data_IF_315832732847
#
_entry.id   IF_315832732847
#
_cell.length_a   1.000
_cell.length_b   1.000
_cell.length_c   1.000
_cell.angle_alpha   90.00
_cell.angle_beta   90.00
_cell.angle_gamma   90.00
#
_symmetry.space_group_name_H-M   'P 1'
#
loop_
_entity.id
_entity.type
_entity.pdbx_description
1 polymer ?
#
# COMPACT_ATOMS: atom_id res chain seq x y z
N UNK A 1 -4.60 68.56 89.90
CA UNK A 1 -4.53 69.30 88.49
C UNK A 1 -3.97 68.08 87.77
N UNK A 2 -4.59 66.85 87.31
CA UNK A 2 -3.98 65.74 86.95
C UNK A 2 -4.60 65.77 85.11
N UNK A 3 -4.34 65.83 84.15
CA UNK A 3 -4.61 65.54 83.22
C UNK A 3 -4.74 64.29 82.88
N UNK A 4 -5.88 63.13 82.36
CA UNK A 4 -5.33 61.92 82.18
C UNK A 4 -5.25 61.77 80.70
N UNK A 5 -4.40 61.05 80.56
CA UNK A 5 -4.15 60.99 78.55
C UNK A 5 -4.81 59.76 78.50
N UNK A 6 -6.29 60.02 77.68
CA UNK A 6 -6.71 58.69 77.19
C UNK A 6 -5.81 58.56 76.09
N UNK A 7 -5.21 57.00 76.22
CA UNK A 7 -4.83 56.62 74.70
C UNK A 7 -5.32 55.76 73.88
N UNK A 8 -6.11 56.53 72.44
CA UNK A 8 -6.62 56.23 71.34
C UNK A 8 -6.21 54.63 71.28
N UNK A 9 -7.15 54.00 71.57
CA UNK A 9 -6.94 52.46 71.09
C UNK A 9 -7.84 52.00 69.83
N UNK A 10 -8.26 52.91 69.00
CA UNK A 10 -9.04 52.68 67.88
C UNK A 10 -8.38 52.51 66.71
N UNK A 11 -7.35 53.18 66.39
CA UNK A 11 -6.96 53.20 65.10
C UNK A 11 -5.90 51.88 64.98
N UNK A 12 -5.55 51.22 66.14
CA UNK A 12 -4.75 49.75 66.29
C UNK A 12 -5.64 48.67 65.46
N UNK A 13 -6.81 48.96 66.01
CA UNK A 13 -7.35 47.87 65.84
C UNK A 13 -8.56 47.96 64.31
N UNK A 14 -8.26 49.15 64.57
CA UNK A 14 -8.92 48.97 62.51
C UNK A 14 -7.72 48.41 61.92
N UNK A 15 -6.42 49.02 61.78
CA UNK A 15 -5.60 48.78 61.25
C UNK A 15 -5.10 46.61 61.38
N UNK A 16 -5.65 46.39 62.46
CA UNK A 16 -5.39 45.12 62.35
C UNK A 16 -6.70 44.06 61.75
N UNK A 17 -7.70 44.78 61.34
CA UNK A 17 -8.80 44.33 61.12
C UNK A 17 -8.69 44.26 59.52
N UNK A 18 -8.35 45.35 59.04
CA UNK A 18 -7.52 45.52 57.70
C UNK A 18 -6.67 44.25 56.78
N UNK A 19 -5.76 44.45 58.04
CA UNK A 19 -4.57 43.21 57.75
C UNK A 19 -5.45 41.73 57.93
N UNK A 20 -6.39 41.29 58.54
CA UNK A 20 -7.05 40.44 58.82
C UNK A 20 -8.42 40.29 57.64
N UNK A 21 -8.35 41.03 57.13
CA UNK A 21 -9.44 41.16 55.28
C UNK A 21 -8.36 40.80 54.57
N UNK A 22 -7.16 41.31 54.24
CA UNK A 22 -6.51 41.38 52.98
C UNK A 22 -5.80 40.08 53.20
N UNK A 23 -5.50 39.18 54.19
CA UNK A 23 -5.02 37.80 54.17
C UNK A 23 -6.20 36.82 54.11
N UNK A 24 -7.73 37.29 54.46
CA UNK A 24 -8.31 36.11 53.73
C UNK A 24 -8.80 36.63 52.36
N UNK A 25 -8.99 37.38 52.02
CA UNK A 25 -8.95 38.00 50.63
C UNK A 25 -8.13 37.40 49.80
N UNK A 26 -6.85 37.19 50.22
CA UNK A 26 -5.79 37.03 49.50
C UNK A 26 -5.40 35.15 49.89
N UNK A 27 -6.03 34.44 50.81
CA UNK A 27 -6.19 33.21 50.70
C UNK A 27 -7.52 32.69 50.27
N UNK A 28 -8.37 33.38 49.86
CA UNK A 28 -9.46 33.41 49.04
C UNK A 28 -9.72 33.16 47.38
N UNK A 29 -8.57 33.90 46.96
CA UNK A 29 -7.84 34.33 46.00
C UNK A 29 -6.85 33.24 45.39
N UNK A 30 -6.05 32.54 46.77
CA UNK A 30 -5.43 31.67 46.48
C UNK A 30 -6.03 30.41 46.33
N UNK A 31 -6.97 29.94 46.87
CA UNK A 31 -7.77 28.72 46.66
C UNK A 31 -8.88 28.62 45.82
N UNK A 32 -9.46 29.39 45.15
CA UNK A 32 -10.12 30.03 43.84
C UNK A 32 -8.92 29.71 42.98
N UNK A 33 -7.58 30.16 42.84
CA UNK A 33 -6.26 30.45 41.35
C UNK A 33 -5.99 28.47 41.53
N UNK A 34 -5.85 27.93 42.62
CA UNK A 34 -5.66 26.50 42.63
C UNK A 34 -6.76 25.66 42.64
N UNK A 35 -7.79 25.87 42.98
CA UNK A 35 -9.15 24.79 42.70
C UNK A 35 -9.61 24.87 41.57
N UNK A 36 -10.42 26.49 41.45
CA UNK A 36 -11.34 26.89 40.52
C UNK A 36 -10.90 27.27 39.08
N UNK A 37 -9.04 27.66 39.15
CA UNK A 37 -8.47 28.17 37.61
C UNK A 37 -8.34 27.06 37.35
N UNK A 38 -8.93 26.42 36.16
CA UNK A 38 -8.45 25.45 35.47
C UNK A 38 -6.89 25.56 35.07
N UNK A 39 -5.86 24.49 35.67
CA UNK A 39 -4.73 24.27 35.12
C UNK A 39 -4.67 23.11 34.16
N UNK A 40 -3.97 24.46 33.08
CA UNK A 40 -3.69 23.73 31.67
C UNK A 40 -3.17 22.15 31.67
N UNK A 41 -3.61 21.24 31.13
CA UNK A 41 -3.18 20.54 31.43
C UNK A 41 -1.73 19.86 30.77
N UNK A 42 -0.88 19.43 31.24
CA UNK A 42 0.78 19.32 30.69
C UNK A 42 0.72 18.97 29.14
N UNK A 43 1.04 19.56 28.17
CA UNK A 43 1.37 19.41 26.47
C UNK A 43 1.95 18.23 26.68
N UNK A 44 0.73 17.28 25.26
CA UNK A 44 1.06 15.64 25.60
C UNK A 44 2.43 15.72 24.89
N UNK A 45 2.87 14.49 25.12
CA UNK A 45 4.66 14.24 24.72
C UNK A 45 4.47 14.45 23.18
N UNK A 46 5.28 14.83 22.24
CA UNK A 46 4.77 14.53 20.65
C UNK A 46 5.98 13.81 20.45
N UNK A 47 6.08 13.03 19.13
CA UNK A 47 6.91 12.14 18.66
C UNK A 47 7.74 13.59 17.45
N UNK A 48 9.03 13.53 18.01
CA UNK A 48 10.28 13.83 17.42
C UNK A 48 11.77 13.27 17.05
N UNK A 49 12.67 13.37 16.80
CA UNK A 49 13.68 12.72 16.19
C UNK A 49 14.33 11.72 17.13
N UNK A 50 14.68 11.00 16.89
CA UNK A 50 15.55 9.73 17.90
C UNK A 50 14.13 9.08 18.81
N UNK A 51 12.49 9.36 19.00
CA UNK A 51 12.18 9.02 19.70
C UNK A 51 12.06 7.57 18.94
N UNK A 52 11.89 6.44 19.92
CA UNK A 52 11.27 5.33 19.57
C UNK A 52 9.94 4.94 19.31
N UNK A 53 8.95 4.64 18.48
CA UNK A 53 7.45 4.62 18.79
C UNK A 53 7.26 3.26 17.93
N UNK A 54 5.84 3.31 18.31
CA UNK A 54 4.95 2.31 18.05
C UNK A 54 3.56 2.92 17.45
N UNK A 55 3.50 2.43 15.95
CA UNK A 55 2.55 3.06 15.44
C UNK A 55 1.94 1.65 14.57
N UNK A 56 0.53 2.20 14.78
CA UNK A 56 -0.76 1.43 14.01
C UNK A 56 -1.12 1.86 12.70
N UNK A 57 -1.33 1.21 11.62
CA UNK A 57 -1.31 1.68 10.13
C UNK A 57 -1.89 1.17 8.92
N UNK A 58 -3.06 1.87 8.08
CA UNK A 58 -3.50 1.66 7.34
C UNK A 58 -2.54 2.07 5.72
N UNK A 59 -2.43 1.36 5.18
CA UNK A 59 -1.85 1.96 3.58
C UNK A 59 -2.54 1.43 2.44
N UNK A 60 -3.10 2.28 1.82
CA UNK A 60 -3.74 2.50 0.50
C UNK A 60 -3.10 3.24 -0.35
N UNK A 61 -3.45 3.06 -1.84
CA UNK A 61 -3.37 4.08 -2.78
C UNK A 61 -4.08 5.11 -3.28
N UNK A 62 -3.35 6.42 -3.09
CA UNK A 62 -3.97 7.46 -2.84
C UNK A 62 -5.27 7.48 -4.46
N UNK A 63 -5.14 6.73 -5.50
CA UNK A 63 -6.33 6.59 -6.18
C UNK A 63 -7.66 5.69 -6.30
N UNK A 64 -7.10 5.18 -4.81
CA UNK A 64 -7.86 3.85 -5.25
C UNK A 64 -8.36 3.56 -3.46
N UNK A 65 -9.44 2.63 -2.92
CA UNK A 65 -9.67 2.15 -2.04
C UNK A 65 -8.76 0.80 -1.31
N UNK A 66 -8.16 0.77 -2.48
CA UNK A 66 -7.25 -0.92 -2.07
C UNK A 66 -6.33 -0.66 -0.68
N UNK A 67 -5.74 -1.37 0.06
CA UNK A 67 -5.28 -1.63 0.86
C UNK A 67 -3.95 -2.49 0.60
N UNK A 68 -2.86 -2.12 0.49
CA UNK A 68 -1.45 -2.47 0.11
C UNK A 68 -0.72 -3.02 1.46
N UNK A 69 -1.12 -2.67 2.09
CA UNK A 69 -0.28 -3.12 3.64
C UNK A 69 -1.02 -2.56 4.99
N UNK A 70 -1.28 -3.20 6.09
CA UNK A 70 -1.41 -2.86 7.26
C UNK A 70 -0.60 -3.49 8.32
N UNK A 71 -1.14 -2.76 9.75
CA UNK A 71 -0.42 -3.26 10.66
C UNK A 71 -2.03 -3.62 11.86
N UNK A 72 -2.97 -3.37 11.46
CA UNK A 72 -4.06 -3.73 12.07
C UNK A 72 -4.88 -5.29 11.61
N UNK A 73 -5.29 -6.36 12.61
CA UNK A 73 -5.70 -7.58 11.93
C UNK A 73 -7.05 -7.63 11.45
N UNK A 74 -7.73 -6.24 12.10
CA UNK A 74 -9.08 -6.44 11.79
C UNK A 74 -9.45 -5.73 10.42
N UNK A 75 -8.59 -4.95 10.04
CA UNK A 75 -8.58 -4.36 8.38
C UNK A 75 -7.86 -5.72 7.76
N UNK A 76 -6.73 -6.33 8.00
CA UNK A 76 -6.36 -7.37 7.05
C UNK A 76 -7.68 -8.33 6.86
N UNK A 77 -8.14 -8.59 7.54
CA UNK A 77 -9.32 -9.82 7.93
C UNK A 77 -10.45 -9.54 6.86
N UNK A 78 -10.96 -8.06 7.45
CA UNK A 78 -12.38 -7.29 6.36
C UNK A 78 -11.92 -7.00 4.79
N UNK A 79 -11.75 -7.98 4.01
CA UNK A 79 -12.25 -7.79 2.67
C UNK A 79 -13.19 -7.13 2.22
N UNK A 80 -14.40 -6.72 2.63
CA UNK A 80 -15.66 -6.61 2.75
C UNK A 80 -15.13 -4.72 2.50
N UNK A 81 -15.29 -4.34 3.86
CA UNK A 81 -14.83 -2.80 3.81
C UNK A 81 -13.93 -2.43 3.84
N UNK A 82 -12.49 -3.63 3.76
CA UNK A 82 -10.96 -3.25 3.18
C UNK A 82 -10.91 -3.77 2.48
N UNK A 83 -10.92 -3.76 0.73
CA UNK A 83 -10.05 -4.73 -0.32
C UNK A 83 -8.84 -4.47 -0.52
N UNK A 84 -8.30 -6.04 -0.90
CA UNK A 84 -6.97 -5.76 -0.94
C UNK A 84 -6.32 -5.59 -2.48
N UNK A 85 -5.15 -5.04 -2.52
CA UNK A 85 -4.59 -4.48 -3.57
C UNK A 85 -4.07 -6.50 -3.95
N UNK A 86 -3.13 -6.14 -4.91
CA UNK A 86 -2.59 -7.85 -5.55
C UNK A 86 -1.54 -7.88 -4.66
N UNK A 87 -0.40 -6.71 -4.53
CA UNK A 87 0.66 -7.03 -3.70
C UNK A 87 0.61 -6.79 -1.79
N UNK A 88 -0.84 -6.95 -1.54
CA UNK A 88 -1.46 -7.24 -0.39
C UNK A 88 -0.15 -8.55 0.41
N UNK A 89 0.57 -8.77 1.28
CA UNK A 89 1.24 -9.29 1.81
C UNK A 89 0.06 -9.77 3.05
N UNK A 90 -0.19 -11.34 3.50
CA UNK A 90 -0.53 -11.98 4.45
C UNK A 90 0.90 -12.43 5.39
N UNK A 91 0.36 -12.09 7.01
CA UNK A 91 1.91 -12.29 7.35
C UNK A 91 0.56 -13.28 8.61
N UNK A 92 1.38 -13.89 9.31
CA UNK A 92 1.74 -14.96 10.25
C UNK A 92 1.13 -13.92 11.57
N UNK A 93 1.74 -12.94 11.83
CA UNK A 93 1.77 -12.40 13.18
C UNK A 93 1.01 -10.76 12.84
N UNK A 94 0.36 -10.28 13.51
CA UNK A 94 0.10 -8.73 12.92
C UNK A 94 0.22 -8.08 14.55
N UNK A 95 1.24 -7.06 14.43
CA UNK A 95 1.62 -6.35 15.48
C UNK A 95 1.61 -4.63 15.17
N UNK A 96 1.61 -3.67 15.69
CA UNK A 96 2.18 -2.35 15.64
C UNK A 96 3.59 -2.39 15.16
N UNK A 97 3.71 -1.33 14.26
CA UNK A 97 5.23 -1.04 13.63
C UNK A 97 5.94 -0.36 14.53
N UNK A 98 7.06 -0.97 14.90
CA UNK A 98 8.26 -0.19 16.10
C UNK A 98 9.29 0.34 15.10
N UNK A 99 9.60 1.66 15.08
CA UNK A 99 10.77 2.29 14.52
C UNK A 99 11.37 3.74 15.49
N UNK A 100 12.68 3.95 15.00
CA UNK A 100 12.80 5.16 15.87
C UNK A 100 12.84 6.17 14.86
N UNK A 101 12.65 7.33 15.31
CA UNK A 101 12.07 8.62 14.46
C UNK A 101 13.27 9.10 13.56
N UNK A 102 13.58 9.08 12.22
CA UNK A 102 14.61 9.52 11.66
C UNK A 102 15.58 8.48 11.26
N UNK A 103 15.91 7.30 11.88
CA UNK A 103 16.89 6.38 11.39
C UNK A 103 16.85 5.98 10.06
N UNK A 104 15.83 6.13 9.28
CA UNK A 104 15.97 5.69 7.67
C UNK A 104 15.45 4.33 7.66
N UNK A 105 14.65 4.02 8.83
CA UNK A 105 14.10 2.04 8.25
C UNK A 105 12.97 2.78 7.65
N UNK A 106 12.07 3.68 7.63
CA UNK A 106 11.33 3.93 7.14
C UNK A 106 11.11 4.80 5.78
N UNK A 107 10.10 4.51 4.85
CA UNK A 107 9.47 5.45 4.05
C UNK A 107 9.90 6.94 4.21
N UNK A 108 10.65 7.94 3.75
CA UNK A 108 11.09 9.14 4.19
C UNK A 108 9.25 10.09 4.61
N UNK A 109 8.95 9.75 3.35
CA UNK A 109 7.11 10.56 3.92
C UNK A 109 6.39 9.90 4.94
N UNK A 110 6.65 8.78 5.23
CA UNK A 110 5.81 8.05 6.30
C UNK A 110 6.29 8.14 7.91
N UNK A 111 8.22 8.65 7.30
CA UNK A 111 8.72 8.89 8.90
C UNK A 111 8.30 10.53 9.57
N UNK A 112 8.58 11.12 8.52
CA UNK A 112 8.17 12.54 8.72
C UNK A 112 6.95 12.84 9.26
N UNK A 113 6.01 12.23 8.29
CA UNK A 113 4.64 12.13 8.65
C UNK A 113 4.16 11.83 10.59
N UNK A 114 4.46 10.89 10.97
CA UNK A 114 4.62 10.64 12.69
C UNK A 114 5.49 11.83 13.31
N UNK A 115 5.95 12.34 12.80
CA UNK A 115 6.56 13.47 13.67
C UNK A 115 5.71 14.21 14.32
N UNK A 116 5.72 14.95 15.48
CA UNK A 116 4.42 16.06 15.99
C UNK A 116 3.31 14.99 16.63
N UNK A 117 3.23 13.98 16.37
CA UNK A 117 1.84 13.02 16.69
C UNK A 117 1.95 12.58 18.46
N UNK A 118 1.09 13.18 19.26
CA UNK A 118 0.68 12.66 20.68
C UNK A 118 0.53 11.18 20.57
N UNK A 119 0.33 10.43 21.58
CA UNK A 119 -0.09 8.86 21.60
C UNK A 119 -1.66 8.93 21.88
N UNK A 120 -2.16 8.31 20.67
CA UNK A 120 -3.59 7.97 20.87
C UNK A 120 -4.00 8.94 19.55
N UNK A 121 -3.43 10.41 18.98
CA UNK A 121 -3.76 10.67 17.75
C UNK A 121 -3.20 9.84 16.70
N UNK A 122 -4.24 10.41 15.99
CA UNK A 122 -4.21 9.57 14.32
C UNK A 122 -4.46 11.27 12.99
N UNK A 123 -3.49 10.45 12.15
CA UNK A 123 -3.39 11.37 11.00
C UNK A 123 -3.16 10.53 9.78
N UNK A 124 -3.96 11.31 8.91
CA UNK A 124 -3.32 10.60 7.43
C UNK A 124 -2.44 11.77 6.40
N UNK A 125 -1.52 10.64 6.22
CA UNK A 125 -0.21 11.09 5.30
C UNK A 125 -0.51 10.79 3.67
N UNK A 126 -0.63 12.05 2.84
CA UNK A 126 -0.04 11.28 1.94
C UNK A 126 1.24 11.64 1.47
N UNK A 127 2.05 10.31 1.21
CA UNK A 127 3.13 10.19 0.75
C UNK A 127 3.33 10.06 -0.65
N UNK A 128 3.96 10.80 -1.71
CA UNK A 128 4.05 11.33 -2.94
C UNK A 128 5.44 9.52 -2.99
N UNK A 129 5.46 9.60 -4.27
CA UNK A 129 6.51 8.17 -4.86
C UNK A 129 7.62 8.32 -4.35
N UNK A 130 8.06 10.02 -4.50
CA UNK A 130 9.77 10.16 -4.56
C UNK A 130 9.95 9.98 -3.18
N UNK A 131 9.01 10.47 -1.68
CA UNK A 131 9.10 10.51 -0.46
C UNK A 131 8.81 8.94 -0.25
N UNK A 132 8.27 8.19 -1.45
CA UNK A 132 7.97 6.96 -0.69
C UNK A 132 8.86 5.30 -1.23
N UNK A 133 8.48 4.96 -2.47
CA UNK A 133 8.88 3.95 -2.80
C UNK A 133 9.58 3.91 -4.23
N UNK A 134 9.69 5.45 -4.85
CA UNK A 134 10.55 5.81 -6.40
C UNK A 134 9.75 5.48 -7.09
N UNK A 135 10.26 6.51 -8.68
CA UNK A 135 9.52 6.32 -9.72
C UNK A 135 9.42 4.60 -10.04
N UNK A 136 8.44 4.52 -10.65
CA UNK A 136 8.38 3.37 -11.62
C UNK A 136 9.30 2.89 -12.89
N UNK A 137 9.82 2.00 -13.33
CA UNK A 137 10.38 1.62 -14.41
C UNK A 137 9.84 1.47 -15.69
N UNK A 138 9.53 2.70 -16.75
CA UNK A 138 8.51 2.41 -17.81
C UNK A 138 9.19 1.23 -18.49
N UNK A 139 10.24 0.62 -18.83
CA UNK A 139 10.41 -0.17 -18.81
C UNK A 139 10.21 -1.92 -18.99
N UNK A 140 9.18 -1.94 -17.92
CA UNK A 140 8.89 -2.48 -16.80
C UNK A 140 7.22 -2.50 -17.39
N UNK A 141 7.09 -2.22 -18.03
CA UNK A 141 5.32 -1.49 -18.67
C UNK A 141 4.92 -2.14 -19.83
N UNK A 142 3.83 -2.94 -19.76
CA UNK A 142 3.72 -3.68 -21.05
C UNK A 142 1.78 -3.50 -21.68
N UNK A 143 1.76 -2.55 -22.39
CA UNK A 143 0.24 -2.70 -22.95
C UNK A 143 0.09 -3.23 -24.51
N UNK A 144 -0.93 -4.03 -23.88
CA UNK A 144 -1.52 -5.13 -24.75
C UNK A 144 -2.69 -4.63 -25.18
N UNK A 145 -3.66 -5.70 -26.84
CA UNK A 145 -4.62 -5.43 -26.95
C UNK A 145 -5.56 -6.66 -26.16
N UNK A 146 -6.46 -5.77 -26.05
CA UNK A 146 -7.93 -7.16 -25.38
C UNK A 146 -8.47 -7.80 -26.40
N UNK A 147 -8.46 -7.55 -27.70
CA UNK A 147 -8.17 -8.42 -28.99
C UNK A 147 -7.01 -8.67 -29.07
N UNK A 148 -6.02 -9.71 -28.62
CA UNK A 148 -4.62 -9.88 -28.32
C UNK A 148 -4.15 -11.17 -29.84
N UNK A 149 -3.55 -10.83 -30.70
CA UNK A 149 -2.74 -11.54 -31.90
C UNK A 149 -1.34 -12.75 -30.97
N UNK A 150 -1.52 -13.84 -31.16
CA UNK A 150 -1.09 -14.80 -30.91
C UNK A 150 -0.29 -15.82 -31.78
N UNK A 151 0.91 -15.78 -32.34
CA UNK A 151 0.80 -16.76 -33.01
C UNK A 151 1.07 -18.05 -33.08
N UNK A 152 0.62 -19.31 -34.76
CA UNK A 152 0.08 -20.49 -34.24
C UNK A 152 1.79 -21.21 -33.79
N UNK A 153 2.60 -20.76 -34.38
CA UNK A 153 4.15 -21.15 -34.58
C UNK A 153 4.90 -20.22 -33.57
N UNK A 154 5.50 -20.97 -32.79
CA UNK A 154 6.59 -19.80 -32.24
C UNK A 154 8.10 -21.46 -32.34
N UNK A 155 9.28 -20.30 -32.77
CA UNK A 155 10.57 -20.80 -32.58
C UNK A 155 11.62 -20.82 -31.69
N UNK A 156 11.88 -21.01 -30.83
CA UNK A 156 13.14 -20.99 -29.75
C UNK A 156 14.19 -22.11 -29.87
N UNK A 157 15.22 -21.68 -29.09
CA UNK A 157 16.27 -22.51 -28.93
C UNK A 157 16.10 -23.60 -27.41
N UNK A 158 16.95 -24.62 -27.44
CA UNK A 158 16.12 -25.67 -26.37
C UNK A 158 16.54 -25.18 -25.40
N UNK A 159 17.24 -24.47 -24.69
CA UNK A 159 17.55 -24.00 -23.32
C UNK A 159 16.56 -22.69 -23.32
N UNK A 160 15.73 -22.45 -23.84
CA UNK A 160 14.59 -21.47 -24.08
C UNK A 160 13.00 -21.73 -23.60
N UNK A 161 13.30 -23.16 -24.58
CA UNK A 161 12.26 -24.12 -24.45
C UNK A 161 11.88 -25.16 -23.34
N UNK A 162 13.48 -25.39 -22.53
CA UNK A 162 13.50 -25.59 -20.96
C UNK A 162 12.73 -25.14 -20.50
N UNK A 163 13.58 -23.64 -20.07
CA UNK A 163 13.06 -22.54 -19.28
C UNK A 163 11.75 -22.30 -19.12
N UNK A 164 10.84 -22.68 -20.34
CA UNK A 164 9.41 -22.23 -20.38
C UNK A 164 9.01 -23.14 -20.34
N UNK A 165 8.90 -24.47 -20.70
CA UNK A 165 8.25 -25.32 -20.92
C UNK A 165 8.31 -26.50 -19.63
N UNK A 166 9.22 -26.36 -19.03
CA UNK A 166 10.09 -27.34 -17.25
C UNK A 166 10.01 -28.56 -17.99
N UNK A 167 10.53 -28.68 -19.45
CA UNK A 167 10.66 -30.35 -20.11
C UNK A 167 11.96 -30.15 -21.57
N UNK A 168 12.84 -31.01 -21.69
CA UNK A 168 13.49 -31.19 -22.80
C UNK A 168 12.32 -31.26 -24.15
N UNK A 169 12.88 -30.49 -25.10
CA UNK A 169 12.35 -30.03 -26.59
C UNK A 169 12.83 -32.02 -27.20
N UNK A 170 11.21 -32.56 -27.74
CA UNK A 170 11.23 -33.79 -28.33
C UNK A 170 10.27 -34.09 -29.18
N UNK A 171 10.39 -34.05 -30.42
CA UNK A 171 9.49 -34.04 -31.59
C UNK A 171 8.19 -34.80 -31.35
N UNK A 172 6.71 -34.64 -31.90
CA UNK A 172 5.88 -35.31 -31.60
C UNK A 172 5.71 -34.92 -30.24
N UNK A 173 5.65 -34.78 -28.57
CA UNK A 173 5.17 -34.56 -27.41
C UNK A 173 4.31 -33.37 -27.45
N UNK A 174 3.21 -33.67 -26.86
CA UNK A 174 2.37 -32.31 -26.65
C UNK A 174 3.27 -31.93 -25.48
N UNK A 175 2.84 -30.32 -25.30
CA UNK A 175 3.03 -29.32 -24.17
C UNK A 175 2.15 -28.61 -23.58
N UNK A 176 1.56 -27.92 -22.78
CA UNK A 176 0.79 -27.28 -22.14
C UNK A 176 1.58 -25.51 -22.21
N UNK A 177 0.85 -24.56 -23.20
CA UNK A 177 1.12 -23.34 -23.26
C UNK A 177 1.08 -22.62 -21.48
N UNK A 178 2.45 -22.40 -21.11
CA UNK A 178 2.23 -21.92 -19.93
C UNK A 178 1.57 -20.36 -19.39
N UNK A 179 0.98 -19.48 -20.46
CA UNK A 179 0.20 -18.38 -20.33
C UNK A 179 -1.06 -18.65 -20.91
N UNK A 180 -1.50 -19.56 -21.80
CA UNK A 180 -2.65 -19.90 -22.28
C UNK A 180 -3.47 -20.63 -21.94
N UNK A 181 -2.87 -21.75 -21.31
CA UNK A 181 -3.08 -23.16 -20.79
C UNK A 181 -3.43 -24.39 -22.15
N UNK A 182 -3.47 -23.58 -23.12
CA UNK A 182 -3.98 -25.13 -24.63
C UNK A 182 -2.65 -25.83 -24.64
N UNK A 183 -3.10 -26.27 -25.70
CA UNK A 183 -1.98 -27.59 -25.83
C UNK A 183 -0.90 -27.36 -27.31
N UNK A 184 -0.01 -27.50 -27.09
CA UNK A 184 0.72 -27.39 -28.64
C UNK A 184 1.84 -28.45 -28.34
N UNK A 185 2.14 -28.93 -30.06
CA UNK A 185 2.82 -29.94 -30.55
C UNK A 185 4.56 -29.11 -30.76
N UNK A 186 5.48 -30.34 -30.39
CA UNK A 186 6.95 -29.65 -30.12
C UNK A 186 7.15 -30.22 -31.74
N UNK A 187 8.03 -29.65 -32.72
CA UNK A 187 8.76 -30.54 -33.44
C UNK A 187 10.59 -29.32 -33.50
N UNK A 188 11.00 -30.36 -33.22
CA UNK A 188 13.02 -30.28 -33.37
C UNK A 188 13.57 -30.50 -34.75
N UNK A 189 14.23 -29.81 -34.84
CA UNK A 189 15.10 -29.23 -36.40
C UNK A 189 16.48 -28.88 -36.04
N UNK A 190 17.66 -29.87 -36.04
CA UNK A 190 18.83 -29.07 -35.56
C UNK A 190 18.55 -28.66 -34.28
N UNK A 191 18.95 -27.42 -34.37
CA UNK A 191 18.94 -26.13 -32.85
C UNK A 191 17.82 -25.59 -32.54
N UNK A 192 17.01 -25.73 -33.53
CA UNK A 192 15.43 -24.74 -33.49
C UNK A 192 14.17 -26.07 -33.21
N UNK A 193 13.49 -25.29 -32.01
CA UNK A 193 12.37 -25.65 -31.52
C UNK A 193 11.58 -25.18 -32.01
N UNK A 194 10.65 -25.79 -32.72
CA UNK A 194 9.21 -25.05 -33.27
C UNK A 194 8.15 -25.85 -32.25
N UNK A 195 7.62 -24.56 -31.63
CA UNK A 195 5.92 -25.08 -30.55
C UNK A 195 4.85 -24.66 -31.77
N UNK A 196 3.58 -25.78 -31.85
CA UNK A 196 2.82 -25.62 -32.37
C UNK A 196 1.41 -25.38 -31.67
N UNK A 197 0.97 -24.00 -31.29
CA UNK A 197 0.17 -23.95 -30.68
C UNK A 197 -1.03 -24.60 -31.12
N UNK A 198 -2.42 -25.39 -30.77
CA UNK A 198 -3.39 -26.29 -31.62
C UNK A 198 -4.74 -25.66 -30.12
N UNK A 199 -5.01 -24.27 -29.90
CA UNK A 199 -6.73 -24.24 -29.34
C UNK A 199 -7.57 -24.78 -30.58
N UNK A 200 -8.72 -24.60 -30.30
CA UNK A 200 -9.92 -24.49 -31.01
C UNK A 200 -10.39 -23.23 -30.96
N UNK A 201 -11.55 -23.29 -32.03
CA UNK A 201 -12.32 -21.43 -32.03
C UNK A 201 -13.30 -22.01 -31.16
N UNK A 202 -14.04 -20.82 -30.12
CA UNK A 202 -14.73 -20.50 -29.13
C UNK A 202 -14.12 -21.31 -28.09
N UNK A 203 -12.91 -21.86 -27.80
CA UNK A 203 -12.24 -22.74 -26.80
C UNK A 203 -12.20 -21.51 -25.72
N UNK A 204 -12.44 -21.36 -24.56
CA UNK A 204 -12.80 -20.62 -23.54
C UNK A 204 -11.21 -21.07 -22.82
N UNK A 205 -10.28 -19.79 -22.64
CA UNK A 205 -9.22 -20.38 -21.75
C UNK A 205 -8.53 -19.18 -20.85
N UNK A 206 -7.66 -19.36 -19.82
CA UNK A 206 -7.10 -18.57 -19.28
C UNK A 206 -6.30 -17.91 -18.58
N UNK A 207 -5.80 -16.94 -19.54
CA UNK A 207 -4.44 -16.60 -19.43
C UNK A 207 -3.44 -16.39 -18.32
N UNK A 208 -2.37 -17.18 -18.16
CA UNK A 208 -1.86 -17.06 -16.41
C UNK A 208 -2.38 -17.57 -15.60
N UNK A 209 -3.76 -18.25 -15.72
CA UNK A 209 -4.73 -18.76 -14.88
C UNK A 209 -5.58 -18.06 -13.84
N UNK A 210 -5.31 -16.60 -14.49
CA UNK A 210 -5.92 -15.16 -13.21
C UNK A 210 -7.14 -15.15 -13.98
N UNK A 211 -7.89 -14.82 -15.59
CA UNK A 211 -9.19 -13.74 -16.07
C UNK A 211 -9.20 -14.88 -17.15
N UNK A 212 -10.65 -14.62 -17.35
CA UNK A 212 -11.00 -15.45 -18.59
C UNK A 212 -11.05 -14.94 -19.73
N UNK A 213 -11.06 -15.44 -20.84
CA UNK A 213 -10.69 -15.41 -22.31
C UNK A 213 -11.37 -16.25 -23.11
N UNK A 214 -11.46 -16.09 -24.54
CA UNK A 214 -11.57 -17.00 -25.41
C UNK A 214 -11.27 -16.64 -26.54
N UNK A 215 -10.82 -17.95 -27.52
CA UNK A 215 -9.98 -18.03 -28.45
C UNK A 215 -11.07 -17.94 -29.89
N UNK A 216 -10.91 -16.60 -30.45
CA UNK A 216 -11.80 -16.18 -31.72
C UNK A 216 -11.91 -16.51 -32.93
N UNK A 217 -10.60 -16.81 -33.59
CA UNK A 217 -10.09 -17.32 -34.68
C UNK A 217 -9.12 -18.01 -34.73
N UNK A 218 -8.60 -18.81 -35.63
CA UNK A 218 -7.15 -19.22 -36.16
C UNK A 218 -7.21 -19.26 -37.58
N UNK A 219 -5.85 -18.81 -37.88
CA UNK A 219 -5.64 -18.66 -39.41
C UNK A 219 -3.92 -19.28 -39.18
N UNK A 220 -4.14 -20.74 -40.17
CA UNK A 220 -2.73 -21.04 -39.63
C UNK A 220 -2.00 -20.41 -40.82
N UNK A 221 -2.52 -20.05 -42.10
CA UNK A 221 -1.35 -18.55 -42.97
C UNK A 221 -0.84 -17.45 -43.12
N UNK A 222 -1.47 -16.98 -42.29
CA UNK A 222 -1.11 -15.84 -41.82
C UNK A 222 -0.01 -15.01 -41.55
N UNK A 223 0.47 -14.40 -41.46
CA UNK A 223 2.28 -13.75 -41.25
C UNK A 223 2.90 -14.61 -41.88
N UNK A 224 2.66 -14.99 -43.18
CA UNK A 224 3.92 -15.66 -43.59
C UNK A 224 3.59 -17.27 -43.66
N UNK A 225 2.88 -17.70 -42.83
CA UNK A 225 2.88 -18.98 -42.33
C UNK A 225 3.23 -19.44 -40.93
N UNK A 226 3.90 -18.24 -40.74
CA UNK A 226 4.10 -17.98 -38.81
C UNK A 226 2.25 -18.81 -38.26
N UNK A 227 1.24 -18.10 -38.72
CA UNK A 227 0.13 -18.18 -38.36
C UNK A 227 -0.65 -17.23 -37.44
N UNK A 228 -1.92 -17.16 -37.01
CA UNK A 228 -2.38 -16.26 -35.99
C UNK A 228 -3.60 -16.66 -34.91
N UNK A 229 -3.80 -16.79 -33.80
CA UNK A 229 -4.65 -16.55 -33.56
C UNK A 229 -4.80 -15.60 -32.37
N UNK A 230 -6.52 -15.35 -32.98
CA UNK A 230 -6.81 -14.10 -32.10
C UNK A 230 -7.56 -14.56 -30.70
N UNK A 231 -7.28 -13.97 -29.82
CA UNK A 231 -7.54 -14.32 -28.18
C UNK A 231 -8.52 -13.24 -27.91
N UNK A 232 -9.67 -13.15 -27.62
CA UNK A 232 -10.93 -11.99 -27.10
C UNK A 232 -10.37 -12.08 -25.13
N UNK A 233 -9.55 -11.11 -24.36
CA UNK A 233 -9.64 -10.89 -23.50
C UNK A 233 -10.61 -10.28 -22.61
N UNK A 234 -11.47 -11.01 -21.22
CA UNK A 234 -12.42 -10.40 -20.68
C UNK A 234 -12.01 -10.07 -19.51
N UNK A 235 -11.31 -8.96 -19.78
CA UNK A 235 -10.73 -7.90 -18.59
C UNK A 235 -12.06 -6.55 -18.38
N UNK A 236 -11.89 -6.06 -17.60
CA UNK A 236 -12.53 -4.58 -17.08
C UNK A 236 -11.63 -4.58 -16.01
N UNK A 237 -12.43 -2.57 -15.82
CA UNK A 237 -11.55 -1.91 -14.80
C UNK A 237 -11.63 -2.45 -13.30
N UNK A 238 -12.62 -2.89 -12.97
CA UNK A 238 -12.85 -3.45 -11.39
C UNK A 238 -11.50 -4.25 -10.72
N UNK A 239 -10.56 -5.09 -11.73
CA UNK A 239 -9.85 -5.90 -11.96
C UNK A 239 -8.50 -5.34 -11.68
N UNK A 240 -8.21 -4.14 -12.03
CA UNK A 240 -7.29 -3.13 -11.75
C UNK A 240 -6.64 -3.57 -10.71
N UNK A 241 -5.47 -3.79 -10.06
CA UNK A 241 -4.42 -3.66 -8.84
C UNK A 241 -5.21 -5.21 -7.85
N UNK A 242 -6.32 -5.16 -8.84
CA UNK A 242 -6.61 -6.91 -7.64
C UNK A 242 -5.84 -8.09 -8.11
N UNK A 243 -5.74 -7.94 -9.67
CA UNK A 243 -5.33 -8.96 -10.26
C UNK A 243 -3.73 -9.49 -10.40
N UNK A 244 -2.90 -10.07 -10.53
CA UNK A 244 -1.82 -10.17 -11.22
C UNK A 244 -1.05 -11.91 -10.86
N UNK A 245 0.02 -12.01 -11.11
CA UNK A 245 0.97 -13.08 -11.07
C UNK A 245 1.91 -13.16 -11.74
N UNK A 246 2.87 -14.15 -12.07
CA UNK A 246 4.06 -14.28 -12.71
C UNK A 246 4.73 -14.99 -13.77
N UNK A 247 5.14 -14.35 -14.60
CA UNK A 247 5.91 -14.73 -16.08
C UNK A 247 7.36 -14.82 -15.79
N UNK A 248 8.20 -16.12 -16.24
CA UNK A 248 9.24 -16.02 -16.18
C UNK A 248 10.03 -15.83 -14.67
N UNK A 249 9.71 -16.24 -13.71
CA UNK A 249 9.65 -15.78 -12.61
C UNK A 249 9.72 -14.26 -11.77
N UNK A 250 9.31 -13.37 -12.86
CA UNK A 250 9.09 -12.22 -12.33
C UNK A 250 7.45 -12.01 -12.04
N UNK A 251 7.42 -11.38 -10.85
CA UNK A 251 5.39 -10.93 -10.65
C UNK A 251 5.46 -9.65 -11.43
N UNK A 252 4.47 -9.27 -11.75
CA UNK A 252 3.14 -8.97 -12.48
C UNK A 252 1.63 -8.46 -11.96
N UNK A 253 1.17 -7.18 -12.42
CA UNK A 253 -0.31 -6.61 -11.93
C UNK A 253 -0.89 -6.33 -13.02
N UNK A 254 -2.12 -6.31 -12.92
CA UNK A 254 -2.96 -6.02 -14.01
C UNK A 254 -3.25 -4.33 -13.40
N UNK A 255 -2.56 -3.05 -13.95
CA UNK A 255 -2.55 -1.46 -14.00
C UNK A 255 -3.53 -0.69 -14.74
N UNK A 256 -4.13 -1.34 -15.56
CA UNK A 256 -5.06 -0.83 -16.61
C UNK A 256 -5.62 -1.47 -17.19
N UNK A 257 -6.63 -0.90 -17.60
CA UNK A 257 -7.98 -1.51 -18.62
C UNK A 257 -8.92 -0.41 -19.41
N UNK A 258 -7.95 0.14 -20.69
CA UNK A 258 -9.44 0.61 -21.91
C UNK A 258 -10.04 0.28 -22.40
N UNK A 259 -10.82 -0.06 -21.90
CA UNK A 259 -12.05 -0.28 -22.94
C UNK A 259 -12.91 0.33 -24.26
N UNK A 260 -12.35 1.32 -23.88
CA UNK A 260 -12.24 2.60 -26.15
C UNK A 260 -10.97 2.21 -26.64
N UNK A 261 -10.19 2.17 -26.28
CA UNK A 261 -8.91 1.95 -26.70
C UNK A 261 -8.54 0.03 -27.15
N UNK A 262 -9.76 -0.56 -26.51
CA UNK A 262 -9.19 -1.95 -26.39
C UNK A 262 -8.12 -2.50 -25.73
N UNK A 263 -7.68 -2.34 -25.16
CA UNK A 263 -6.45 -2.29 -25.08
C UNK A 263 -6.40 -2.67 -23.34
N UNK A 264 -5.15 -3.50 -22.65
CA UNK A 264 -4.93 -3.18 -21.05
C UNK A 264 -3.21 -3.19 -20.79
N UNK A 265 -3.09 -3.26 -19.81
CA UNK A 265 -1.34 -3.22 -18.84
C UNK A 265 -1.24 -3.75 -17.86
N UNK A 266 -0.11 -4.61 -18.43
CA UNK A 266 0.48 -5.26 -17.31
C UNK A 266 2.03 -4.34 -17.15
N UNK A 267 2.14 -4.36 -15.43
CA UNK A 267 3.12 -3.39 -14.54
C UNK A 267 3.94 -4.91 -14.19
N UNK A 268 5.21 -4.61 -14.31
CA UNK A 268 6.14 -5.63 -13.60
C UNK A 268 7.29 -5.19 -12.44
N UNK A 269 6.60 -3.84 -12.46
CA UNK A 269 7.39 -2.94 -11.31
C UNK A 269 6.78 -3.15 -9.85
N UNK A 270 7.01 -2.86 -8.70
CA UNK A 270 6.64 -3.37 -7.11
C UNK A 270 4.88 -2.35 -7.71
N UNK A 271 4.35 -2.95 -7.17
CA UNK A 271 2.91 -2.18 -7.07
C UNK A 271 3.10 -0.63 -6.61
N UNK A 272 3.46 -0.53 -5.52
CA UNK A 272 3.98 0.81 -4.72
C UNK A 272 4.91 1.78 -5.55
N UNK A 273 5.62 0.76 -6.46
CA UNK A 273 6.49 2.33 -7.37
C UNK A 273 5.75 3.22 -8.03
N UNK A 274 6.40 4.69 -8.11
CA UNK A 274 5.70 5.73 -9.11
C UNK A 274 4.39 5.98 -8.52
N UNK A 275 3.34 5.69 -7.75
CA UNK A 275 2.68 6.21 -6.80
C UNK A 275 2.44 6.77 -5.57
N UNK A 276 1.78 7.58 -5.27
CA UNK A 276 1.14 8.63 -4.17
C UNK A 276 0.18 7.27 -3.48
N UNK A 277 1.12 7.36 -2.22
CA UNK A 277 0.10 6.73 -1.04
C UNK A 277 -0.20 7.65 -0.13
N UNK A 278 -1.42 6.32 0.74
CA UNK A 278 -2.36 7.10 1.94
C UNK A 278 -1.94 6.48 2.63
N UNK A 279 -1.40 7.35 3.63
CA UNK A 279 -1.73 6.08 5.19
C UNK A 279 -2.31 6.63 6.13
N UNK A 280 -3.19 5.93 7.34
CA UNK A 280 -4.06 6.11 8.15
C UNK A 280 -2.52 5.70 9.22
N UNK A 281 -2.11 6.71 10.03
CA UNK A 281 -1.48 5.92 11.01
C UNK A 281 -2.17 6.96 12.36
N UNK A 282 -1.71 5.87 13.50
CA UNK A 282 -2.46 6.01 14.77
C UNK A 282 -1.12 5.70 15.93
N UNK A 283 -0.35 6.57 16.54
CA UNK A 283 0.73 6.34 17.30
C UNK A 283 -0.02 5.71 18.81
N UNK A 284 0.89 4.74 19.09
CA UNK A 284 0.38 4.05 20.10
C UNK A 284 0.99 3.79 21.01
N UNK A 285 2.13 4.41 20.79
CA UNK A 285 3.79 4.99 22.05
C UNK A 285 4.73 5.26 22.14
N UNK A 286 4.94 6.31 22.99
CA UNK A 286 6.51 6.97 22.63
C UNK A 286 7.14 6.97 23.39
N UNK A 287 8.20 6.67 23.56
CA UNK A 287 9.30 6.33 24.37
C UNK A 287 10.96 7.31 24.01
N UNK A 288 11.47 8.28 24.72
CA UNK A 288 12.16 9.14 24.20
C UNK A 288 13.78 8.67 25.11
N UNK A 289 15.05 8.88 24.23
CA UNK A 289 15.69 7.63 24.59
C UNK A 289 16.55 8.83 26.30
#
# INVERSE_FOLDING_TARGET
>A
MVRSLSRDRSGMSNLAAFAVLILAIALILGVYYVYLVPQAAPEPLRAQERDSVTVEYVGTFENSELVFDTSVITVAQDNASYPKAFSFGWRDRWQPLQFAVGDGSMIRGFDQGVRGLAVGESRTLVVPYADGYGAADPSKISTRRLLESVPVRLTMNATHFLATYRTSAVSGINVTDPVWGWTAVVSVAGSIVTVMNSPVPDQAIRPYNLWDATVVSIDDSANGGVGEILVQHRLDPTMIDRIGGKVDGQDFFLSDVDLIEGSYTLDFNRQVAGRSLLFQVTLKTLLRP
#
